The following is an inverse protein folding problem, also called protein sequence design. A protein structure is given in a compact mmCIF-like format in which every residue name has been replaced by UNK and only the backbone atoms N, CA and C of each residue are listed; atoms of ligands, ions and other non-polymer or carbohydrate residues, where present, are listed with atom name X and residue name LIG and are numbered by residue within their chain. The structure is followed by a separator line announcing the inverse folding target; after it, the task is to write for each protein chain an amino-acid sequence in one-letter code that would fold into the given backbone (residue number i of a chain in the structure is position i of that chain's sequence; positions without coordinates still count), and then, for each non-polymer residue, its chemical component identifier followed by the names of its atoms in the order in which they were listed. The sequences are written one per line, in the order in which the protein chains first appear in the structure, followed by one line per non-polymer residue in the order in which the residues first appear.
data_IF_529879363493
#
_entry.id   IF_529879363493
#
_cell.length_a   1.000
_cell.length_b   1.000
_cell.length_c   1.000
_cell.angle_alpha   90.00
_cell.angle_beta   90.00
_cell.angle_gamma   90.00
#
_symmetry.space_group_name_H-M   'P 1'
#
loop_
_entity.id
_entity.type
_entity.pdbx_description
1 polymer ?
#
# COMPACT_ATOMS: atom_id res chain seq x y z
N UNK A 1 -17.21 12.99 -24.61
CA UNK A 1 -18.76 12.26 -24.37
C UNK A 1 -19.16 13.26 -22.76
N UNK A 2 -20.25 12.97 -22.71
CA UNK A 2 -20.62 13.77 -21.48
C UNK A 2 -20.66 12.44 -20.55
N UNK A 3 -20.98 13.06 -19.51
CA UNK A 3 -21.16 11.96 -18.17
C UNK A 3 -22.49 10.91 -18.50
N UNK A 4 -21.91 9.73 -18.09
CA UNK A 4 -23.43 8.24 -18.10
C UNK A 4 -23.49 7.72 -16.78
N UNK A 5 -24.94 7.36 -16.89
CA UNK A 5 -25.08 6.60 -15.84
C UNK A 5 -25.46 5.16 -15.89
N UNK A 6 -24.52 4.06 -15.24
CA UNK A 6 -24.81 2.83 -15.31
C UNK A 6 -24.82 2.10 -14.41
N UNK A 7 -25.50 0.79 -14.58
CA UNK A 7 -26.00 -0.07 -13.51
C UNK A 7 -24.75 -1.11 -13.43
N UNK A 8 -23.96 -1.38 -12.37
CA UNK A 8 -22.96 -2.18 -11.93
C UNK A 8 -23.44 -3.65 -12.21
N UNK A 9 -22.48 -4.10 -12.65
CA UNK A 9 -22.96 -5.63 -13.26
C UNK A 9 -22.80 -6.61 -11.65
N UNK A 10 -22.14 -6.14 -11.42
CA UNK A 10 -21.95 -7.08 -10.05
C UNK A 10 -23.35 -6.55 -8.46
N UNK A 11 -23.22 -5.43 -8.05
CA UNK A 11 -24.03 -4.96 -7.08
C UNK A 11 -25.22 -4.53 -7.78
N UNK A 12 -25.30 -4.32 -9.04
CA UNK A 12 -26.43 -3.62 -9.59
C UNK A 12 -26.84 -2.13 -9.24
N UNK A 13 -26.49 -1.39 -8.17
CA UNK A 13 -26.40 0.18 -8.24
C UNK A 13 -26.17 0.37 -9.19
N UNK A 14 -26.83 1.90 -9.52
CA UNK A 14 -26.09 2.87 -10.40
C UNK A 14 -25.00 3.35 -9.48
N UNK A 15 -23.89 4.28 -11.19
CA UNK A 15 -22.79 4.51 -10.90
C UNK A 15 -22.81 5.39 -11.81
N UNK A 16 -22.21 6.75 -11.82
CA UNK A 16 -21.63 7.51 -12.80
C UNK A 16 -20.08 7.43 -13.35
N UNK A 17 -19.81 7.46 -14.48
CA UNK A 17 -18.99 7.47 -14.92
C UNK A 17 -18.55 8.74 -15.94
N UNK A 18 -17.81 9.64 -15.29
CA UNK A 18 -17.55 11.07 -15.39
C UNK A 18 -16.55 11.09 -16.85
N UNK A 19 -17.21 12.16 -17.86
CA UNK A 19 -16.87 12.98 -19.29
C UNK A 19 -15.26 12.78 -18.96
N UNK A 20 -14.66 12.85 -17.85
CA UNK A 20 -13.19 13.19 -17.74
C UNK A 20 -12.50 11.71 -17.94
N UNK A 21 -13.85 10.67 -17.46
CA UNK A 21 -13.01 8.92 -17.08
C UNK A 21 -13.19 8.43 -18.60
N UNK A 22 -14.20 8.97 -19.46
CA UNK A 22 -13.89 8.58 -20.91
C UNK A 22 -13.09 8.98 -21.54
N UNK A 23 -12.50 9.89 -21.50
CA UNK A 23 -10.95 10.20 -21.90
C UNK A 23 -9.64 9.57 -21.75
N UNK A 24 -10.01 9.55 -20.42
CA UNK A 24 -8.74 7.87 -19.67
C UNK A 24 -8.90 6.79 -20.28
N UNK A 25 -10.04 5.98 -20.50
CA UNK A 25 -10.25 4.98 -21.12
C UNK A 25 -9.84 4.53 -22.18
N UNK A 26 -10.04 5.96 -23.24
CA UNK A 26 -10.26 6.18 -24.60
C UNK A 26 -8.08 6.35 -24.45
N UNK A 27 -8.07 7.01 -23.64
CA UNK A 27 -6.21 7.67 -24.03
C UNK A 27 -5.47 5.98 -23.58
N UNK A 28 -5.68 5.33 -22.66
CA UNK A 28 -5.25 4.13 -22.18
C UNK A 28 -5.78 2.82 -23.42
N UNK A 29 -6.86 2.93 -24.32
CA UNK A 29 -7.31 1.62 -24.85
C UNK A 29 -8.22 0.92 -24.19
N UNK A 30 -9.12 0.55 -23.37
CA UNK A 30 -9.64 -0.13 -22.74
C UNK A 30 -11.19 0.19 -22.78
N UNK A 31 -12.23 -1.00 -22.76
CA UNK A 31 -13.55 -0.30 -22.69
C UNK A 31 -13.72 0.13 -21.35
N UNK A 32 -14.65 1.02 -21.03
CA UNK A 32 -15.20 1.62 -19.52
C UNK A 32 -15.25 0.65 -19.09
N UNK A 33 -15.80 0.73 -17.68
CA UNK A 33 -15.86 -0.18 -16.25
C UNK A 33 -17.42 -0.88 -16.54
N UNK A 34 -17.65 -1.79 -16.39
CA UNK A 34 -18.67 -2.66 -15.90
C UNK A 34 -19.16 -2.97 -14.17
N UNK A 35 -18.27 -2.47 -13.43
CA UNK A 35 -18.45 -2.44 -12.19
C UNK A 35 -17.89 -1.10 -11.65
N UNK A 36 -18.86 -0.77 -10.45
CA UNK A 36 -18.57 0.48 -9.81
C UNK A 36 -17.39 0.39 -8.83
N UNK A 37 -16.94 1.49 -8.52
CA UNK A 37 -15.66 1.79 -7.89
C UNK A 37 -15.87 0.88 -6.75
N UNK A 38 -16.39 0.90 -5.87
CA UNK A 38 -16.10 -0.10 -4.77
C UNK A 38 -16.14 -1.60 -5.10
N UNK A 39 -17.50 -2.13 -6.33
CA UNK A 39 -16.84 -3.19 -6.37
C UNK A 39 -15.50 -3.80 -7.33
N UNK A 40 -15.05 -2.65 -8.03
CA UNK A 40 -13.64 -2.54 -8.29
C UNK A 40 -12.59 -3.17 -7.17
N UNK A 41 -12.73 -2.14 -6.20
CA UNK A 41 -12.00 -2.48 -5.24
C UNK A 41 -11.60 -3.47 -4.03
N UNK A 42 -12.79 -4.17 -4.14
CA UNK A 42 -13.38 -5.33 -3.52
C UNK A 42 -12.64 -6.40 -3.96
N UNK A 43 -12.90 -5.88 -5.80
CA UNK A 43 -11.86 -7.31 -5.93
C UNK A 43 -10.60 -7.23 -6.22
N UNK A 44 -10.16 -5.97 -5.89
CA UNK A 44 -8.76 -5.71 -5.51
C UNK A 44 -7.77 -6.43 -4.59
N UNK A 45 -8.83 -5.85 -3.57
CA UNK A 45 -8.38 -6.21 -2.17
C UNK A 45 -8.44 -7.89 -1.83
N UNK A 46 -8.94 -8.67 -2.07
CA UNK A 46 -8.67 -10.57 -2.39
C UNK A 46 -7.61 -11.00 -2.57
N UNK A 47 -6.86 -10.06 -3.64
CA UNK A 47 -5.49 -10.25 -4.15
C UNK A 47 -3.96 -9.99 -3.66
N UNK A 48 -4.41 -9.61 -2.15
CA UNK A 48 -3.29 -8.88 -1.40
C UNK A 48 -3.62 -9.63 0.22
N UNK A 49 -3.17 -10.63 0.24
CA UNK A 49 -2.76 -10.95 2.36
C UNK A 49 -1.40 -10.15 2.75
N UNK A 50 -1.93 -9.33 3.61
CA UNK A 50 -0.91 -8.64 4.35
C UNK A 50 -0.54 -9.36 5.62
N UNK A 51 -1.37 -10.01 6.16
CA UNK A 51 -1.36 -10.30 7.82
C UNK A 51 -2.08 -11.60 7.86
N UNK A 52 -2.37 -12.15 6.90
CA UNK A 52 -2.39 -13.50 7.50
C UNK A 52 -1.76 -14.72 7.11
N UNK A 53 -0.36 -15.04 8.10
CA UNK A 53 0.39 -15.62 7.58
C UNK A 53 0.54 -17.54 8.51
N UNK A 54 1.12 -18.15 7.80
CA UNK A 54 0.95 -18.98 8.04
C UNK A 54 2.35 -19.86 8.06
N UNK A 55 2.67 -21.10 9.31
CA UNK A 55 3.71 -21.94 9.08
C UNK A 55 3.17 -22.94 8.60
N UNK A 56 4.43 -23.32 7.48
CA UNK A 56 4.49 -24.44 6.53
C UNK A 56 6.02 -25.39 6.01
N UNK A 57 5.59 -26.11 5.47
CA UNK A 57 6.94 -26.21 4.71
C UNK A 57 6.98 -25.61 3.40
N UNK A 58 8.23 -25.44 2.97
CA UNK A 58 8.92 -25.08 1.55
C UNK A 58 8.71 -26.42 1.08
N UNK A 59 7.83 -25.86 -0.40
CA UNK A 59 7.23 -27.46 -1.13
C UNK A 59 8.70 -27.46 -2.27
N UNK A 60 9.69 -26.67 -2.51
CA UNK A 60 10.94 -27.40 -2.66
C UNK A 60 12.03 -27.48 -1.65
N UNK A 61 12.61 -27.43 -0.80
CA UNK A 61 13.42 -27.51 0.18
C UNK A 61 12.91 -28.12 1.48
N UNK A 62 11.68 -28.55 2.01
CA UNK A 62 10.97 -29.00 3.22
C UNK A 62 11.63 -28.03 4.20
N UNK A 63 12.49 -26.99 4.11
CA UNK A 63 12.76 -26.25 5.10
C UNK A 63 11.34 -25.82 6.20
N UNK A 64 11.42 -25.47 7.33
CA UNK A 64 9.58 -24.91 7.85
C UNK A 64 10.01 -23.51 7.67
N UNK A 65 8.58 -22.39 7.25
CA UNK A 65 8.76 -21.09 6.56
C UNK A 65 7.40 -20.57 7.13
N UNK A 66 7.16 -19.20 7.55
CA UNK A 66 6.66 -18.56 7.28
C UNK A 66 5.73 -18.02 5.64
N UNK A 67 5.03 -18.10 5.32
CA UNK A 67 4.06 -17.95 4.15
C UNK A 67 2.81 -17.10 4.41
N UNK A 68 2.08 -16.56 3.36
CA UNK A 68 0.67 -15.72 2.97
C UNK A 68 -0.20 -17.10 2.65
N UNK A 69 0.22 -18.62 2.48
CA UNK A 69 -0.45 -19.54 1.78
C UNK A 69 -0.93 -20.50 2.97
N UNK A 70 -1.77 -20.49 3.06
CA UNK A 70 -2.23 -21.89 4.10
C UNK A 70 -1.88 -23.27 3.35
N UNK A 71 -1.67 -24.18 3.77
CA UNK A 71 -1.71 -25.22 3.26
C UNK A 71 -2.18 -26.24 2.42
N UNK A 72 -3.70 -25.60 2.22
CA UNK A 72 -4.56 -26.48 1.24
C UNK A 72 -4.28 -25.72 0.42
N UNK A 73 -3.95 -24.72 0.09
CA UNK A 73 -3.89 -24.12 -1.48
C UNK A 73 -3.41 -25.21 -2.24
N UNK A 74 -4.13 -25.16 -3.67
CA UNK A 74 -3.41 -26.03 -4.93
C UNK A 74 -1.85 -26.15 -5.59
N UNK A 75 -1.57 -25.20 -5.59
CA UNK A 75 0.05 -24.57 -5.92
C UNK A 75 0.77 -24.72 -4.47
N UNK A 76 2.27 -25.20 -5.37
CA UNK A 76 3.25 -25.26 -4.59
C UNK A 76 3.60 -23.71 -3.92
N UNK A 77 4.14 -24.11 -2.92
CA UNK A 77 4.77 -22.52 -2.42
C UNK A 77 6.41 -22.66 -1.85
N UNK A 78 7.01 -21.79 -2.55
CA UNK A 78 8.66 -21.27 -2.09
C UNK A 78 8.67 -20.62 -1.17
N UNK A 79 10.47 -20.61 -0.51
CA UNK A 79 10.79 -19.69 0.12
C UNK A 79 11.79 -18.86 -0.56
N UNK A 80 12.20 -17.55 -0.26
CA UNK A 80 12.41 -17.04 -1.01
C UNK A 80 13.88 -17.09 -1.35
N UNK A 81 14.47 -17.81 -0.51
CA UNK A 81 15.97 -18.01 -1.37
C UNK A 81 15.54 -19.82 -2.38
N UNK A 82 14.84 -20.13 -2.13
CA UNK A 82 14.00 -21.17 -3.32
C UNK A 82 13.41 -20.83 -5.02
N UNK A 83 12.85 -19.48 -4.01
CA UNK A 83 12.00 -18.67 -5.40
C UNK A 83 13.22 -18.07 -6.41
N UNK A 84 14.18 -17.70 -5.65
CA UNK A 84 15.24 -17.14 -6.51
C UNK A 84 16.79 -18.02 -6.77
N UNK A 85 16.22 -19.13 -6.68
CA UNK A 85 17.18 -20.30 -7.43
C UNK A 85 16.79 -21.24 -8.12
N UNK A 86 18.20 -21.50 -9.11
CA UNK A 86 18.50 -22.37 -10.35
C UNK A 86 17.44 -23.60 -10.36
N UNK A 87 17.03 -23.92 -9.12
CA UNK A 87 16.24 -25.47 -8.70
C UNK A 87 15.13 -25.50 -9.24
N UNK A 88 14.30 -24.72 -9.96
CA UNK A 88 13.36 -24.96 -10.76
C UNK A 88 13.39 -23.80 -11.91
N UNK A 89 13.06 -24.68 -12.87
CA UNK A 89 12.80 -23.64 -13.86
C UNK A 89 11.00 -23.09 -14.20
N UNK A 90 10.36 -22.10 -14.26
CA UNK A 90 9.16 -21.69 -14.72
C UNK A 90 8.28 -22.17 -16.03
N UNK A 91 9.40 -22.86 -16.64
CA UNK A 91 8.83 -23.12 -18.39
C UNK A 91 8.26 -24.49 -18.17
N UNK A 92 8.90 -25.50 -17.20
CA UNK A 92 8.04 -26.78 -17.02
C UNK A 92 6.95 -26.50 -16.50
N UNK A 93 5.94 -25.60 -16.60
CA UNK A 93 4.25 -25.44 -16.38
C UNK A 93 4.13 -24.74 -17.79
N UNK A 94 4.68 -24.52 -18.71
CA UNK A 94 3.89 -24.45 -20.03
C UNK A 94 2.25 -24.64 -20.60
N UNK A 95 1.55 -24.00 -21.11
CA UNK A 95 0.57 -24.80 -21.56
C UNK A 95 0.26 -24.15 -23.16
N UNK A 96 0.16 -24.79 -23.98
CA UNK A 96 -0.56 -24.75 -25.33
C UNK A 96 -2.17 -23.83 -25.49
N UNK A 97 -2.29 -23.09 -26.04
CA UNK A 97 -3.36 -21.98 -25.88
C UNK A 97 -4.51 -22.89 -26.33
N UNK A 98 -5.77 -23.46 -25.81
CA UNK A 98 -6.63 -24.20 -26.56
C UNK A 98 -8.14 -23.44 -27.04
N UNK A 99 -7.97 -23.12 -28.18
CA UNK A 99 -9.39 -22.76 -28.47
C UNK A 99 -10.46 -23.20 -28.16
N UNK A 100 -10.59 -24.55 -27.71
CA UNK A 100 -12.27 -25.04 -27.27
C UNK A 100 -12.30 -24.50 -25.74
N UNK A 101 -11.27 -23.77 -24.93
CA UNK A 101 -11.78 -23.27 -23.87
C UNK A 101 -11.64 -21.78 -23.25
N UNK A 102 -12.24 -20.78 -22.25
CA UNK A 102 -12.28 -19.74 -22.44
C UNK A 102 -11.37 -19.46 -21.38
N UNK A 103 -10.39 -18.40 -22.02
CA UNK A 103 -8.97 -18.15 -21.21
C UNK A 103 -9.29 -17.87 -19.97
N UNK A 104 -9.49 -17.43 -18.80
CA UNK A 104 -9.63 -17.43 -17.78
C UNK A 104 -9.87 -18.93 -16.53
N UNK A 105 -10.31 -19.80 -17.51
CA UNK A 105 -10.26 -21.20 -17.72
C UNK A 105 -8.78 -21.89 -17.56
N UNK A 106 -8.18 -21.89 -18.70
CA UNK A 106 -6.47 -22.12 -18.73
C UNK A 106 -5.63 -21.40 -18.40
N UNK A 107 -5.56 -19.90 -17.52
CA UNK A 107 -5.24 -19.04 -16.35
C UNK A 107 -5.53 -19.75 -15.33
N UNK A 108 -6.78 -19.72 -14.35
CA UNK A 108 -6.92 -20.60 -13.22
C UNK A 108 -6.03 -21.88 -13.41
N UNK A 109 -6.38 -22.92 -14.02
CA UNK A 109 -5.16 -24.18 -14.57
C UNK A 109 -4.16 -23.97 -14.20
N UNK A 110 -3.25 -23.01 -15.15
CA UNK A 110 -2.08 -22.53 -14.65
C UNK A 110 -1.79 -21.80 -13.49
N UNK A 111 -2.85 -21.18 -12.82
CA UNK A 111 -2.30 -20.41 -11.65
C UNK A 111 -2.45 -21.66 -10.46
N UNK A 112 -3.08 -22.72 -10.45
CA UNK A 112 -3.16 -23.88 -9.51
C UNK A 112 -1.92 -24.90 -9.60
N UNK A 113 -0.92 -24.83 -10.97
CA UNK A 113 -0.20 -25.28 -11.07
C UNK A 113 1.49 -25.02 -10.66
N UNK A 114 1.33 -23.29 -10.84
CA UNK A 114 2.68 -22.54 -11.13
C UNK A 114 2.83 -22.36 -9.50
N UNK A 115 4.25 -22.31 -8.92
CA UNK A 115 5.00 -22.18 -7.21
C UNK A 115 4.38 -20.80 -7.24
N UNK A 116 4.48 -20.53 -5.68
CA UNK A 116 4.11 -18.99 -5.12
C UNK A 116 4.95 -18.75 -4.18
N UNK A 117 5.49 -17.67 -4.25
CA UNK A 117 6.77 -16.84 -3.16
C UNK A 117 6.08 -16.85 -1.85
N UNK A 118 6.04 -17.51 -0.93
CA UNK A 118 6.03 -17.29 0.57
C UNK A 118 5.44 -16.34 0.99
N UNK A 119 6.13 -14.64 0.87
CA UNK A 119 6.30 -13.80 1.72
C UNK A 119 7.13 -12.75 0.45
N UNK A 120 5.88 -12.08 0.14
CA UNK A 120 6.48 -10.86 -1.24
C UNK A 120 7.46 -9.95 -0.40
N UNK A 121 8.69 -9.70 -1.37
CA UNK A 121 10.06 -9.14 -1.39
C UNK A 121 11.23 -9.49 -1.57
N UNK A 122 12.25 -8.57 -1.56
CA UNK A 122 13.64 -8.90 -1.52
C UNK A 122 14.63 -8.10 -0.38
N UNK A 123 15.99 -8.56 -0.20
CA UNK A 123 17.01 -8.48 0.15
C UNK A 123 16.41 -7.80 1.96
N UNK A 124 15.50 -8.37 2.80
CA UNK A 124 15.86 -8.77 3.98
C UNK A 124 16.27 -9.09 5.01
N UNK A 125 17.73 -8.28 5.77
CA UNK A 125 18.39 -8.81 6.85
C UNK A 125 17.65 -9.13 8.20
N UNK A 126 17.69 -9.69 8.83
CA UNK A 126 17.22 -10.17 10.14
C UNK A 126 15.42 -9.93 10.11
N UNK A 127 14.81 -10.80 8.79
CA UNK A 127 13.73 -10.09 8.84
C UNK A 127 12.85 -11.17 8.65
N UNK A 128 12.32 -12.29 9.78
CA UNK A 128 11.56 -13.24 8.99
C UNK A 128 9.97 -13.47 8.88
N UNK A 129 9.70 -12.32 9.29
CA UNK A 129 8.25 -12.11 9.11
C UNK A 129 7.62 -11.32 8.27
N UNK A 130 8.55 -10.51 6.99
CA UNK A 130 8.42 -9.75 6.33
C UNK A 130 7.17 -10.29 5.24
N UNK A 131 6.11 -8.87 4.89
CA UNK A 131 5.51 -9.21 3.38
C UNK A 131 5.25 -7.81 3.15
N UNK A 132 5.44 -8.23 1.61
CA UNK A 132 5.98 -7.12 0.81
C UNK A 132 6.72 -5.77 1.59
N UNK A 133 7.66 -6.12 1.51
CA UNK A 133 8.76 -5.15 2.14
C UNK A 133 10.68 -5.74 1.25
N UNK A 134 11.04 -4.43 1.38
CA UNK A 134 12.40 -4.94 0.41
C UNK A 134 13.59 -3.94 1.02
N UNK A 135 14.58 -4.46 0.79
CA UNK A 135 15.84 -3.82 1.35
C UNK A 135 16.05 -3.06 2.62
N UNK A 136 15.14 -4.21 3.92
CA UNK A 136 15.32 -3.86 4.92
C UNK A 136 15.96 -4.39 6.16
N UNK A 137 15.66 -4.10 7.27
CA UNK A 137 16.83 -4.74 8.16
C UNK A 137 16.30 -4.36 9.54
N UNK A 138 15.84 -5.30 10.47
CA UNK A 138 16.02 -5.23 11.77
C UNK A 138 14.43 -5.17 12.36
N UNK A 139 13.95 -3.71 11.22
CA UNK A 139 12.31 -3.93 11.32
C UNK A 139 11.25 -5.38 11.67
N UNK A 140 10.05 -5.05 12.12
CA UNK A 140 9.50 -5.97 12.49
C UNK A 140 8.14 -6.71 11.72
N UNK A 141 7.42 -7.10 10.66
CA UNK A 141 7.84 -6.79 9.39
C UNK A 141 6.63 -6.54 8.60
N UNK A 142 6.38 -5.90 7.47
CA UNK A 142 5.35 -5.47 7.25
C UNK A 142 4.89 -5.08 5.99
N UNK A 143 3.76 -4.65 4.62
CA UNK A 143 3.71 -3.79 3.65
C UNK A 143 3.22 -2.53 3.73
N UNK A 144 4.17 -1.73 3.63
CA UNK A 144 5.63 -1.72 3.16
C UNK A 144 5.89 -0.54 3.69
N UNK A 145 7.19 -0.02 3.78
CA UNK A 145 8.15 1.24 4.40
C UNK A 145 9.71 1.38 3.87
N UNK A 146 10.44 2.59 3.69
CA UNK A 146 10.76 2.73 2.35
C UNK A 146 11.84 4.09 2.49
N UNK A 147 12.58 4.63 4.07
CA UNK A 147 12.10 4.53 5.54
C UNK A 147 12.41 3.58 6.38
N UNK A 148 12.81 3.47 7.08
CA UNK A 148 13.30 2.83 8.16
C UNK A 148 14.21 3.10 9.17
N UNK A 149 13.82 2.54 10.47
CA UNK A 149 14.61 2.62 11.63
C UNK A 149 13.81 2.33 12.65
N UNK A 150 14.12 1.59 13.65
CA UNK A 150 13.75 0.71 15.01
C UNK A 150 12.38 0.05 14.62
N UNK A 151 12.10 -0.13 13.39
CA UNK A 151 10.49 -0.37 13.15
C UNK A 151 9.81 -1.25 13.50
N UNK A 152 8.94 -1.80 14.43
CA UNK A 152 7.85 -2.35 15.63
C UNK A 152 7.03 -2.93 14.17
N UNK A 153 5.59 -3.44 14.67
CA UNK A 153 5.08 -4.56 14.13
C UNK A 153 4.02 -4.18 13.45
N UNK A 154 3.86 -2.56 12.47
CA UNK A 154 3.76 -2.63 11.17
C UNK A 154 3.86 -1.05 10.86
N UNK A 155 3.07 0.18 9.93
CA UNK A 155 3.32 0.64 8.29
C UNK A 155 2.02 1.75 7.92
N UNK A 156 2.29 2.65 7.48
CA UNK A 156 2.73 2.39 6.36
C UNK A 156 4.01 3.85 6.85
N UNK A 157 5.38 3.83 7.26
CA UNK A 157 5.99 4.40 7.75
C UNK A 157 7.08 4.65 7.06
N UNK A 158 6.34 6.04 6.22
CA UNK A 158 7.06 6.62 5.08
C UNK A 158 7.43 7.85 5.81
N UNK A 159 8.67 8.47 5.31
CA UNK A 159 8.80 8.99 7.11
C UNK A 159 9.46 8.24 7.80
N UNK A 160 10.86 7.56 8.29
CA UNK A 160 11.02 6.52 9.27
C UNK A 160 12.30 7.21 10.40
N UNK A 161 12.42 7.61 11.50
CA UNK A 161 13.11 7.53 12.57
C UNK A 161 12.22 8.19 13.68
N UNK A 162 12.32 7.65 14.96
CA UNK A 162 12.85 6.02 15.69
C UNK A 162 10.93 6.23 16.42
N UNK A 163 10.10 5.69 16.09
CA UNK A 163 8.65 6.13 15.90
C UNK A 163 7.85 5.82 17.31
N UNK A 164 6.89 4.72 17.22
CA UNK A 164 5.79 3.96 18.37
C UNK A 164 6.26 2.38 18.36
N UNK A 165 7.07 1.92 17.54
CA UNK A 165 7.92 2.63 16.53
C UNK A 165 7.36 2.62 15.05
N UNK A 166 5.90 2.24 15.47
CA UNK A 166 4.64 2.34 14.01
C UNK A 166 3.35 3.06 14.82
N UNK A 167 2.75 3.23 13.48
CA UNK A 167 2.76 4.60 12.50
C UNK A 167 1.40 4.73 11.98
N UNK A 168 0.56 5.70 11.15
CA UNK A 168 1.44 6.80 10.28
C UNK A 168 2.31 7.51 11.44
N UNK A 169 3.80 7.01 11.25
CA UNK A 169 4.50 7.84 12.63
C UNK A 169 5.83 8.08 11.11
N UNK A 170 6.21 9.87 11.45
CA UNK A 170 6.99 10.07 9.87
C UNK A 170 8.27 10.93 10.82
N UNK A 171 9.53 10.56 10.54
CA UNK A 171 10.46 11.26 11.82
C UNK A 171 10.72 11.61 12.69
N UNK A 172 10.04 10.90 13.68
CA UNK A 172 9.56 10.95 15.15
C UNK A 172 11.06 10.50 16.03
N UNK A 173 11.69 11.07 16.24
CA UNK A 173 13.01 10.01 17.01
C UNK A 173 12.50 10.31 18.41
N UNK A 174 12.96 9.16 19.22
CA UNK A 174 12.20 9.26 20.72
C UNK A 174 11.56 9.24 21.13
N UNK A 175 10.31 8.49 20.47
CA UNK A 175 8.84 8.73 20.43
C UNK A 175 8.25 7.74 20.44
N UNK A 176 6.91 7.48 22.17
CA UNK A 176 6.03 5.92 22.07
C UNK A 176 4.60 6.58 22.04
N UNK A 177 4.08 5.72 22.25
CA UNK A 177 2.29 6.14 22.03
C UNK A 177 1.66 6.89 20.77
N UNK A 178 2.52 7.10 19.69
CA UNK A 178 2.34 8.45 19.14
C UNK A 178 1.32 7.91 17.40
N UNK A 179 0.42 8.36 17.09
CA UNK A 179 -0.32 8.45 16.21
C UNK A 179 -0.42 9.70 15.13
N UNK A 180 -0.30 8.94 13.65
CA UNK A 180 -0.23 10.05 12.78
C UNK A 180 0.63 11.44 12.62
N UNK A 181 1.96 11.34 13.18
CA UNK A 181 2.72 12.07 14.06
C UNK A 181 3.77 12.22 12.83
N UNK A 182 4.57 13.62 12.97
CA UNK A 182 5.32 13.79 11.61
C UNK A 182 6.40 14.77 12.48
N UNK A 183 7.94 14.99 11.87
CA UNK A 183 9.06 15.74 12.68
C UNK A 183 8.71 15.24 13.71
N UNK A 184 8.95 14.80 14.67
CA UNK A 184 8.63 14.70 16.36
C UNK A 184 9.85 14.39 17.40
N UNK A 185 10.22 14.51 18.06
CA UNK A 185 11.51 14.51 18.97
C UNK A 185 11.27 14.58 20.91
N UNK A 186 11.60 13.33 21.16
CA UNK A 186 11.19 13.13 23.02
C UNK A 186 9.87 12.91 22.94
N UNK A 187 8.62 12.52 22.54
CA UNK A 187 7.79 12.97 22.35
C UNK A 187 6.66 11.79 22.67
N UNK A 188 5.40 11.74 23.51
CA UNK A 188 4.85 10.63 24.03
C UNK A 188 3.73 10.79 23.61
N UNK A 189 2.38 9.88 23.24
CA UNK A 189 1.33 9.66 23.18
C UNK A 189 0.39 11.01 22.27
N UNK A 190 1.54 11.51 21.10
CA UNK A 190 0.64 12.82 20.26
C UNK A 190 -0.11 11.72 19.11
N UNK A 191 -1.18 12.87 18.96
CA UNK A 191 -2.28 12.13 18.14
C UNK A 191 -2.88 13.40 16.89
N UNK A 192 -2.19 12.73 15.48
CA UNK A 192 -2.12 13.87 14.62
C UNK A 192 -1.15 15.34 15.02
N UNK A 193 -0.01 15.35 15.34
CA UNK A 193 0.98 16.05 15.57
C UNK A 193 1.94 15.76 14.36
N UNK A 194 2.27 17.60 14.40
CA UNK A 194 3.66 17.62 13.56
C UNK A 194 4.65 19.00 13.94
N UNK A 195 5.68 18.60 13.90
CA UNK A 195 7.21 19.57 14.51
C UNK A 195 6.71 19.78 16.02
N UNK A 196 6.68 18.50 16.87
CA UNK A 196 6.66 18.75 18.39
C UNK A 196 7.80 18.21 19.09
N UNK A 197 8.27 18.92 20.34
CA UNK A 197 9.18 18.24 20.56
C UNK A 197 9.03 18.49 22.23
N UNK A 198 9.77 17.42 22.96
CA UNK A 198 9.74 17.57 24.56
C UNK A 198 8.41 17.39 24.84
N UNK A 199 7.33 16.58 24.23
CA UNK A 199 5.71 16.99 24.85
C UNK A 199 4.90 15.74 24.72
N UNK A 200 3.81 15.41 25.16
CA UNK A 200 3.11 14.55 26.05
C UNK A 200 1.31 14.64 25.59
N UNK A 201 1.21 13.70 25.32
CA UNK A 201 -0.51 13.51 25.31
C UNK A 201 -1.04 14.73 24.49
N UNK A 202 -0.70 14.91 23.05
CA UNK A 202 -1.22 16.16 22.30
C UNK A 202 -2.20 15.74 21.36
N UNK A 203 -2.85 16.33 20.98
CA UNK A 203 -4.22 16.29 19.77
C UNK A 203 -4.06 17.01 18.67
N UNK A 204 -3.82 16.43 17.52
CA UNK A 204 -4.05 17.84 16.34
C UNK A 204 -2.89 18.69 16.40
N UNK A 205 -1.48 18.75 16.92
CA UNK A 205 -0.64 20.13 17.36
C UNK A 205 -0.05 20.26 16.15
N UNK A 206 0.83 21.29 16.38
CA UNK A 206 1.46 21.43 15.27
C UNK A 206 2.87 22.91 15.32
N UNK A 207 3.98 22.27 15.14
CA UNK A 207 5.28 23.01 15.42
C UNK A 207 5.13 23.77 17.08
N UNK A 208 5.33 22.95 18.22
CA UNK A 208 5.01 22.87 19.83
C UNK A 208 5.98 21.85 20.42
N UNK A 209 6.63 22.90 21.48
CA UNK A 209 7.68 22.33 22.37
C UNK A 209 7.40 22.09 23.46
N UNK A 210 7.42 21.58 24.63
CA UNK A 210 7.19 21.62 25.90
C UNK A 210 6.22 21.72 26.48
N UNK A 211 4.94 20.70 26.08
CA UNK A 211 3.70 20.82 25.63
C UNK A 211 2.85 19.71 26.20
N UNK A 212 2.15 19.92 27.40
CA UNK A 212 1.51 18.47 28.55
C UNK A 212 0.07 18.12 28.25
N UNK A 213 -0.56 17.56 27.74
CA UNK A 213 -2.06 17.31 27.79
C UNK A 213 -2.97 18.64 27.14
N UNK A 214 -2.77 18.90 25.48
CA UNK A 214 -3.20 19.94 25.21
C UNK A 214 -3.85 19.30 23.50
N UNK A 215 -5.13 20.42 23.24
CA UNK A 215 -5.64 20.05 22.18
C UNK A 215 -5.61 20.87 21.12
N UNK A 216 -5.31 20.32 19.60
CA UNK A 216 -4.89 21.31 18.45
C UNK A 216 -4.27 22.61 18.56
N UNK A 217 -2.90 22.63 19.88
CA UNK A 217 -2.06 23.92 20.07
C UNK A 217 -1.06 23.63 18.48
N UNK A 218 -1.37 25.18 18.22
CA UNK A 218 -0.03 25.32 17.06
C UNK A 218 0.65 26.77 17.29
N UNK A 219 2.16 26.55 17.51
CA UNK A 219 2.75 27.33 17.25
C UNK A 219 2.96 27.96 18.52
N UNK A 220 3.54 27.15 19.52
CA UNK A 220 3.28 27.57 21.32
C UNK A 220 4.09 26.51 22.16
N UNK A 221 5.01 27.26 23.01
CA UNK A 221 5.41 26.67 24.03
C UNK A 221 4.61 26.21 25.69
N UNK A 222 5.75 25.77 26.45
CA UNK A 222 5.57 25.63 27.97
C UNK A 222 3.58 25.46 28.06
N UNK A 223 2.88 25.09 27.30
CA UNK A 223 1.39 24.74 27.60
C UNK A 223 0.66 23.64 28.40
N UNK A 224 -0.05 23.60 29.29
CA UNK A 224 -0.46 22.71 30.23
C UNK A 224 -2.18 22.99 29.75
N UNK A 225 -2.67 21.67 29.47
CA UNK A 225 -4.30 21.85 29.16
C UNK A 225 -4.55 23.08 28.30
N UNK A 226 -4.47 23.89 27.61
CA UNK A 226 -3.95 24.84 26.43
C UNK A 226 -3.96 26.23 27.36
N UNK A 227 -3.63 26.49 28.51
CA UNK A 227 -2.89 27.55 29.39
C UNK A 227 -1.26 27.33 29.36
N UNK A 228 -0.92 28.48 28.83
CA UNK A 228 0.51 29.12 29.25
C UNK A 228 1.08 29.09 30.26
N UNK A 229 2.62 28.76 30.53
CA UNK A 229 3.00 29.19 31.92
C UNK A 229 4.51 29.88 31.50
N UNK A 230 5.46 30.55 32.39
CA UNK A 230 6.43 30.46 32.61
C UNK A 230 7.34 29.29 32.60
N UNK A 231 8.43 29.35 32.29
CA UNK A 231 9.00 28.00 32.17
C UNK A 231 9.35 27.16 33.64
N UNK A 232 9.91 27.85 34.48
CA UNK A 232 9.67 27.69 35.99
C UNK A 232 8.67 26.82 36.36
N UNK A 233 7.52 27.69 36.19
CA UNK A 233 6.58 27.39 36.83
C UNK A 233 5.93 25.80 36.24
N UNK A 234 5.77 25.29 34.58
CA UNK A 234 6.05 24.28 33.58
C UNK A 234 6.83 23.35 34.57
N UNK A 235 7.79 23.57 34.35
CA UNK A 235 9.22 22.40 34.97
C UNK A 235 8.05 22.08 36.48
N UNK A 236 8.00 23.15 37.43
CA UNK A 236 7.19 23.00 38.97
C UNK A 236 5.71 22.04 39.10
N UNK A 237 5.33 21.96 37.69
CA UNK A 237 4.10 21.14 37.19
C UNK A 237 4.49 20.31 36.95
N UNK A 238 5.41 19.48 35.89
CA UNK A 238 6.24 18.64 35.32
C UNK A 238 6.49 17.58 36.21
N UNK A 239 7.07 18.30 37.54
CA UNK A 239 7.36 17.54 38.49
C UNK A 239 7.00 16.91 39.33
N UNK A 240 5.59 17.09 39.31
CA UNK A 240 4.34 16.37 40.17
C UNK A 240 3.63 15.54 39.58
N UNK A 241 3.95 15.00 38.17
CA UNK A 241 3.42 13.18 37.50
C UNK A 241 4.69 12.37 37.10
N UNK A 242 4.47 11.78 37.44
CA UNK A 242 5.65 10.12 37.07
C UNK A 242 5.52 9.55 35.71
N UNK A 243 6.19 9.94 34.81
CA UNK A 243 5.63 9.58 33.51
C UNK A 243 6.16 8.02 33.51
N UNK A 244 6.97 7.39 34.26
CA UNK A 244 7.22 6.29 34.21
C UNK A 244 6.56 5.08 34.93
N UNK A 245 5.26 5.67 35.41
CA UNK A 245 4.62 5.22 36.47
C UNK A 245 3.76 4.57 35.33
N UNK A 246 3.23 3.41 35.39
CA UNK A 246 2.09 2.49 34.31
C UNK A 246 0.98 2.97 34.88
N UNK A 247 1.06 2.93 36.20
CA UNK A 247 -0.35 3.26 36.77
C UNK A 247 -0.97 5.14 36.65
N UNK A 248 0.27 5.68 36.38
CA UNK A 248 -0.07 6.99 36.01
C UNK A 248 -0.61 7.32 34.94
N UNK A 249 0.27 6.74 33.59
CA UNK A 249 0.11 6.32 32.22
C UNK A 249 -1.12 6.37 32.06
N UNK A 250 -2.36 4.77 32.51
CA UNK A 250 -3.09 4.66 32.20
C UNK A 250 -4.13 6.07 32.98
N UNK A 251 -4.01 6.59 33.92
CA UNK A 251 -4.95 7.70 34.67
C UNK A 251 -4.95 8.98 33.61
N UNK A 252 -3.75 9.26 33.10
CA UNK A 252 -3.15 10.69 32.14
C UNK A 252 -3.57 9.96 30.75
N UNK A 253 -3.81 9.16 29.97
CA UNK A 253 -4.57 8.41 28.92
C UNK A 253 -6.14 8.34 28.97
N UNK A 254 -6.47 8.39 29.77
CA UNK A 254 -8.09 8.10 30.29
C UNK A 254 -8.61 10.00 30.32
N UNK A 255 -7.90 10.31 30.85
CA UNK A 255 -8.36 11.89 30.97
C UNK A 255 -7.45 12.75 29.26
N UNK A 256 -6.76 12.07 28.62
CA UNK A 256 -6.44 12.63 27.18
C UNK A 256 -7.40 12.11 26.48
N UNK A 257 -8.47 10.52 26.64
CA UNK A 257 -9.30 10.88 25.41
C UNK A 257 -10.20 11.62 25.97
N UNK A 258 -10.69 12.06 27.17
CA UNK A 258 -11.57 13.20 27.05
C UNK A 258 -11.53 14.25 26.75
N UNK A 259 -10.59 14.49 26.96
CA UNK A 259 -9.51 15.99 26.31
C UNK A 259 -9.60 15.81 24.36
N UNK A 260 -9.68 14.56 24.45
CA UNK A 260 -9.81 14.31 22.58
C UNK A 260 -11.38 14.71 22.42
N UNK A 261 -12.44 14.21 22.84
CA UNK A 261 -13.89 14.19 22.85
C UNK A 261 -13.83 15.82 23.24
N UNK A 262 -13.36 16.84 23.44
CA UNK A 262 -13.76 17.91 23.88
C UNK A 262 -12.72 18.76 22.95
N UNK A 263 -12.14 18.39 22.05
CA UNK A 263 -10.92 18.73 20.79
C UNK A 263 -12.37 19.24 19.76
N UNK A 264 -11.64 20.39 18.87
CA UNK A 264 -12.21 20.78 17.66
C UNK A 264 -11.82 19.51 16.51
N UNK A 265 -12.77 18.72 15.84
CA UNK A 265 -12.36 17.77 14.96
C UNK A 265 -12.39 18.19 13.32
N UNK A 266 -11.72 17.90 12.71
CA UNK A 266 -11.54 18.48 11.52
C UNK A 266 -12.64 17.17 10.57
N UNK A 267 -13.71 17.62 9.83
CA UNK A 267 -13.99 17.07 8.85
C UNK A 267 -13.35 15.86 7.94
N UNK A 268 -12.29 16.28 6.93
CA UNK A 268 -11.13 16.21 6.63
C UNK A 268 -10.04 16.73 7.00
N UNK A 269 -8.57 16.09 6.39
CA UNK A 269 -7.31 16.72 6.27
C UNK A 269 -7.04 17.21 5.04
N UNK A 270 -7.33 18.12 4.38
CA UNK A 270 -7.16 18.65 3.03
C UNK A 270 -6.42 20.39 3.23
N UNK A 271 -5.01 19.59 2.83
CA UNK A 271 -4.19 21.21 3.31
C UNK A 271 -3.73 21.46 1.41
N UNK A 272 -3.81 22.29 1.39
CA UNK A 272 -3.32 23.16 -0.39
C UNK A 272 -3.65 22.31 -1.19
N UNK A 273 -5.02 22.05 -1.21
CA UNK A 273 -5.75 21.22 -2.59
C UNK A 273 -6.98 21.59 -2.97
N UNK A 274 -6.72 22.22 -4.19
CA UNK A 274 -7.85 22.08 -5.51
C UNK A 274 -8.88 21.85 -5.92
N UNK A 275 -9.88 22.12 -5.73
CA UNK A 275 -11.07 21.10 -5.90
C UNK A 275 -10.71 19.38 -6.03
N UNK A 276 -10.37 19.18 -4.70
CA UNK A 276 -10.42 17.80 -4.03
C UNK A 276 -10.84 17.27 -2.82
N UNK A 277 -11.58 15.94 -3.11
CA UNK A 277 -12.27 15.36 -1.99
C UNK A 277 -11.73 13.88 -1.95
N UNK A 278 -11.62 13.81 -0.13
CA UNK A 278 -11.14 12.45 0.21
C UNK A 278 -10.59 13.12 1.63
N UNK A 279 -9.63 12.54 2.34
CA UNK A 279 -8.60 12.53 3.74
C UNK A 279 -7.34 12.46 3.48
N UNK A 280 -6.50 12.82 4.31
CA UNK A 280 -5.11 13.14 4.26
C UNK A 280 -4.68 13.99 2.85
N UNK A 281 -5.08 14.96 2.14
CA UNK A 281 -5.01 14.90 1.39
C UNK A 281 -3.91 17.32 1.40
N UNK A 282 -2.69 16.41 0.65
CA UNK A 282 -1.86 17.93 0.60
C UNK A 282 -1.56 17.88 -0.90
N UNK A 283 -1.35 19.45 -1.19
CA UNK A 283 -1.15 19.91 -2.53
C UNK A 283 -1.74 19.36 -3.67
N UNK A 284 -2.84 19.31 -4.03
CA UNK A 284 -3.41 18.62 -4.73
C UNK A 284 -4.01 19.44 -5.57
N UNK A 285 -4.41 18.69 -6.71
CA UNK A 285 -6.06 19.47 -7.79
C UNK A 285 -6.55 18.42 -8.75
N UNK A 286 -7.73 18.20 -8.24
CA UNK A 286 -8.49 17.21 -9.19
C UNK A 286 -8.53 16.18 -8.45
N UNK A 287 -8.33 15.74 -7.32
CA UNK A 287 -8.43 13.90 -7.04
C UNK A 287 -9.57 14.39 -6.36
N UNK A 288 -10.02 13.02 -6.27
CA UNK A 288 -11.56 12.61 -6.82
C UNK A 288 -11.82 11.15 -5.66
N UNK A 289 -12.45 11.04 -4.45
CA UNK A 289 -12.27 9.47 -4.08
C UNK A 289 -11.52 8.78 -3.73
N UNK A 290 -10.44 9.52 -3.21
CA UNK A 290 -9.14 9.67 -2.33
C UNK A 290 -8.84 9.30 -1.15
N UNK A 291 -7.88 8.42 -0.76
CA UNK A 291 -6.92 8.82 0.50
C UNK A 291 -5.71 9.04 0.39
N UNK A 292 -5.17 9.56 1.76
CA UNK A 292 -3.70 9.60 1.86
C UNK A 292 -3.08 9.89 0.32
N UNK A 293 -3.11 10.59 -0.65
CA UNK A 293 -2.46 11.68 -1.90
C UNK A 293 -2.35 12.77 -1.68
N UNK A 294 -0.89 13.33 -1.48
CA UNK A 294 -0.07 14.01 -1.41
C UNK A 294 0.43 14.56 -3.01
N UNK A 295 0.86 15.93 -3.45
CA UNK A 295 1.65 16.45 -4.34
C UNK A 295 1.25 15.96 -5.84
N UNK A 296 -0.33 15.68 -6.30
CA UNK A 296 -0.93 15.02 -6.85
C UNK A 296 -1.91 16.08 -8.18
N UNK A 297 -2.50 15.38 -9.09
CA UNK A 297 -3.51 15.94 -9.84
C UNK A 297 -4.35 14.87 -10.80
N UNK A 298 -5.77 15.26 -10.94
CA UNK A 298 -6.15 14.47 -11.85
C UNK A 298 -6.53 12.87 -11.44
N UNK A 299 -6.83 11.83 -10.07
CA UNK A 299 -6.32 10.91 -9.44
C UNK A 299 -8.22 10.41 -8.93
N UNK A 300 -8.66 9.34 -9.71
CA UNK A 300 -10.02 8.87 -8.93
C UNK A 300 -9.75 7.89 -8.39
N UNK A 301 -10.38 7.18 -7.57
CA UNK A 301 -10.97 6.07 -6.70
C UNK A 301 -9.28 5.05 -6.03
N UNK A 302 -8.42 5.93 -5.26
CA UNK A 302 -6.99 5.35 -5.03
C UNK A 302 -6.81 5.70 -3.56
N UNK A 303 -6.32 4.93 -3.20
CA UNK A 303 -5.79 5.32 -1.96
C UNK A 303 -4.60 5.05 -0.93
N UNK A 304 -3.84 6.07 -1.15
CA UNK A 304 -1.97 6.29 -0.57
C UNK A 304 -1.28 6.36 -1.85
N UNK A 305 -0.26 6.34 -2.40
CA UNK A 305 0.91 6.43 -3.66
C UNK A 305 1.92 7.53 -3.14
N UNK A 306 3.11 7.90 -3.93
CA UNK A 306 3.84 8.71 -4.13
C UNK A 306 4.37 8.45 -5.63
N UNK A 307 3.15 8.92 -6.15
CA UNK A 307 2.81 8.08 -7.65
C UNK A 307 2.23 9.48 -8.69
N UNK A 308 1.61 8.07 -9.68
CA UNK A 308 0.63 9.24 -10.84
C UNK A 308 1.11 9.71 -11.96
N UNK A 309 0.73 10.69 -12.79
CA UNK A 309 -0.93 10.26 -13.31
C UNK A 309 -1.01 9.76 -14.61
N UNK A 310 -2.25 9.27 -14.76
CA UNK A 310 -3.57 9.25 -14.27
C UNK A 310 -4.21 8.13 -14.53
N UNK A 311 -4.74 7.80 -12.91
CA UNK A 311 -4.71 6.75 -12.32
C UNK A 311 -6.01 6.13 -11.89
N UNK A 312 -6.68 4.56 -11.88
CA UNK A 312 -7.94 4.37 -12.32
C UNK A 312 -7.98 2.96 -12.02
N UNK A 313 -7.57 2.02 -11.42
CA UNK A 313 -7.53 2.26 -9.84
C UNK A 313 -6.45 1.47 -9.16
N UNK A 314 -6.05 1.88 -8.09
CA UNK A 314 -4.76 1.60 -7.80
C UNK A 314 -4.47 0.97 -5.93
N UNK A 315 -3.80 -0.18 -5.58
CA UNK A 315 -3.06 0.16 -4.11
C UNK A 315 -1.96 -1.25 -3.97
N UNK A 316 -1.08 -1.28 -3.73
CA UNK A 316 0.03 -0.12 -3.39
C UNK A 316 1.08 0.30 -4.83
N UNK A 317 1.07 1.57 -5.16
CA UNK A 317 2.09 1.92 -5.87
C UNK A 317 3.29 2.37 -5.07
N UNK A 318 4.22 2.63 -6.15
CA UNK A 318 5.41 3.58 -5.17
C UNK A 318 5.84 4.67 -6.03
N UNK A 319 7.30 5.06 -5.45
CA UNK A 319 7.73 6.13 -6.89
C UNK A 319 7.76 5.71 -8.29
N UNK A 320 7.96 6.38 -8.66
CA UNK A 320 7.58 6.64 -10.11
C UNK A 320 6.17 5.88 -10.66
N UNK A 321 4.81 6.56 -11.24
CA UNK A 321 4.30 5.92 -11.59
C UNK A 321 3.43 6.84 -12.68
N UNK A 322 2.51 6.50 -13.88
CA UNK A 322 1.93 7.00 -14.65
C UNK A 322 0.45 6.04 -15.92
N UNK A 323 -0.05 6.48 -15.86
CA UNK A 323 -1.59 5.30 -16.30
C UNK A 323 -1.76 4.22 -16.14
N UNK A 324 -1.85 3.59 -15.22
CA UNK A 324 -2.10 2.20 -14.86
C UNK A 324 -3.90 1.96 -14.49
N UNK A 325 -4.49 0.69 -14.87
CA UNK A 325 -5.44 0.29 -14.43
C UNK A 325 -5.67 -1.23 -14.63
N UNK A 326 -5.96 -2.23 -14.01
CA UNK A 326 -6.44 -2.14 -12.37
C UNK A 326 -5.78 -2.70 -11.74
N UNK A 327 -5.03 -2.56 -10.67
CA UNK A 327 -3.92 -3.00 -10.36
C UNK A 327 -3.21 -3.37 -8.56
N UNK A 328 -2.58 -4.22 -8.34
CA UNK A 328 -2.76 -4.25 -6.71
C UNK A 328 -1.00 -4.47 -6.62
N UNK A 329 -0.37 -3.75 -5.67
CA UNK A 329 1.36 -3.59 -5.67
C UNK A 329 2.28 -4.06 -6.53
N UNK A 330 2.89 -2.76 -6.79
CA UNK A 330 3.77 -2.10 -7.99
C UNK A 330 4.41 -1.00 -7.83
N UNK A 331 5.60 -0.80 -8.50
CA UNK A 331 6.59 -1.59 -9.29
C UNK A 331 7.72 -1.07 -9.13
N UNK A 332 7.80 -0.36 -8.02
CA UNK A 332 9.18 0.37 -7.77
C UNK A 332 10.72 0.97 -8.92
N UNK A 333 9.49 1.31 -9.98
CA UNK A 333 10.07 1.94 -11.46
C UNK A 333 9.39 2.47 -12.40
N UNK A 334 7.77 2.32 -12.02
CA UNK A 334 7.18 2.30 -12.78
C UNK A 334 6.65 3.11 -13.86
N UNK A 335 5.63 2.51 -15.18
CA UNK A 335 4.41 3.26 -15.92
C UNK A 335 3.76 2.22 -16.46
N UNK A 336 2.90 2.62 -16.70
CA UNK A 336 1.47 2.61 -17.90
C UNK A 336 0.95 1.15 -18.20
N UNK A 337 0.85 0.41 -16.63
CA UNK A 337 0.18 -1.12 -16.87
C UNK A 337 -1.56 -0.91 -16.67
N UNK A 338 -1.66 -2.82 -17.09
CA UNK A 338 -2.78 -3.37 -16.99
C UNK A 338 -3.41 -4.37 -16.40
N UNK A 339 -4.29 -4.43 -15.67
CA UNK A 339 -4.94 -5.72 -15.12
C UNK A 339 -3.63 -6.22 -14.13
N UNK A 340 -3.42 -5.58 -13.09
CA UNK A 340 -1.86 -6.31 -12.50
C UNK A 340 -1.89 -6.88 -11.02
N UNK A 341 -1.27 -8.06 -10.92
CA UNK A 341 -1.27 -8.26 -9.43
C UNK A 341 0.13 -8.94 -8.99
N UNK A 342 0.74 -9.51 -8.11
CA UNK A 342 1.58 -7.96 -7.62
C UNK A 342 2.97 -8.14 -8.14
N UNK A 343 3.40 -7.15 -9.16
CA UNK A 343 5.08 -7.12 -9.66
C UNK A 343 5.87 -5.95 -9.92
N UNK A 344 7.10 -6.15 -9.68
CA UNK A 344 8.38 -5.25 -9.14
C UNK A 344 9.34 -5.59 -10.09
N UNK A 345 9.51 -4.32 -10.66
CA UNK A 345 10.79 -4.49 -11.24
C UNK A 345 10.43 -4.56 -12.69
N UNK A 346 11.19 -3.78 -13.45
CA UNK A 346 11.26 -4.13 -15.54
C UNK A 346 10.21 -4.51 -16.14
N UNK A 347 9.26 -4.35 -15.81
CA UNK A 347 8.13 -5.04 -16.54
C UNK A 347 7.21 -4.18 -17.35
N UNK A 348 7.01 -4.33 -18.76
CA UNK A 348 6.32 -3.92 -19.85
C UNK A 348 5.33 -4.57 -20.58
N UNK A 349 4.42 -4.24 -21.07
CA UNK A 349 3.04 -4.75 -21.99
C UNK A 349 2.72 -6.29 -21.18
N UNK A 350 2.04 -5.85 -19.87
CA UNK A 350 1.67 -7.43 -18.74
C UNK A 350 0.11 -7.57 -18.93
N UNK A 351 -0.39 -8.06 -19.67
CA UNK A 351 -2.03 -8.56 -19.62
C UNK A 351 -2.23 -9.98 -18.90
N UNK A 352 -3.17 -9.70 -18.21
CA UNK A 352 -4.04 -11.03 -17.10
C UNK A 352 -2.60 -12.27 -16.61
N UNK A 353 -1.39 -11.36 -15.46
CA UNK A 353 -0.50 -12.02 -15.41
C UNK A 353 0.21 -11.82 -13.66
N UNK A 354 0.51 -12.78 -13.21
CA UNK A 354 1.07 -12.90 -11.78
C UNK A 354 2.00 -13.20 -11.11
N UNK A 355 2.62 -12.71 -10.56
CA UNK A 355 4.03 -12.22 -9.65
C UNK A 355 5.13 -13.16 -11.08
N UNK A 356 4.96 -11.96 -11.79
CA UNK A 356 6.61 -11.76 -13.04
C UNK A 356 7.16 -10.32 -13.03
N UNK A 357 8.15 -10.49 -12.96
CA UNK A 357 9.54 -9.82 -12.17
C UNK A 357 10.21 -9.48 -13.68
N UNK A 358 11.08 -8.33 -14.15
CA UNK A 358 11.91 -8.35 -15.22
C UNK A 358 11.22 -8.93 -16.49
N UNK A 359 10.05 -8.83 -16.51
CA UNK A 359 9.47 -9.66 -17.74
C UNK A 359 8.90 -8.61 -18.97
N UNK A 360 8.66 -9.14 -20.04
CA UNK A 360 7.65 -8.06 -20.96
C UNK A 360 7.21 -9.27 -22.38
N UNK A 361 6.05 -8.25 -22.52
CA UNK A 361 5.24 -9.11 -23.68
C UNK A 361 4.50 -10.12 -22.83
N UNK A 362 3.79 -10.03 -21.98
CA UNK A 362 2.91 -11.66 -21.38
C UNK A 362 1.44 -11.20 -21.54
N UNK A 363 1.29 -12.85 -21.67
CA UNK A 363 -0.36 -12.62 -22.00
C UNK A 363 -0.88 -14.09 -20.93
N UNK A 364 -1.30 -13.67 -19.87
CA UNK A 364 -1.92 -15.25 -18.91
C UNK A 364 -0.60 -15.87 -18.44
N UNK A 365 0.45 -15.35 -17.90
CA UNK A 365 1.41 -16.02 -17.25
C UNK A 365 1.52 -15.59 -16.04
N UNK A 366 2.04 -16.61 -14.94
CA UNK A 366 2.21 -16.98 -13.69
C UNK A 366 4.46 -17.32 -13.56
N UNK A 367 4.86 -16.20 -12.39
CA UNK A 367 5.53 -16.68 -11.54
C UNK A 367 7.17 -16.77 -12.49
N UNK A 368 7.03 -15.94 -13.76
CA UNK A 368 7.72 -15.74 -14.64
C UNK A 368 9.35 -14.43 -14.06
N UNK A 369 10.21 -14.86 -13.98
CA UNK A 369 11.64 -14.14 -14.27
C UNK A 369 11.96 -12.96 -15.35
N UNK A 370 13.35 -13.40 -15.70
CA UNK A 370 13.90 -12.70 -17.03
C UNK A 370 13.38 -13.46 -18.60
N UNK A 371 12.28 -13.26 -18.95
CA UNK A 371 11.61 -13.73 -19.89
C UNK A 371 10.69 -12.73 -20.78
N UNK A 372 10.55 -13.40 -22.29
CA UNK A 372 9.40 -12.24 -22.83
C UNK A 372 8.87 -12.98 -23.85
N UNK A 373 7.92 -12.30 -24.23
CA UNK A 373 6.82 -12.87 -25.18
C UNK A 373 5.95 -14.09 -25.11
N UNK A 374 5.68 -14.14 -24.10
CA UNK A 374 4.93 -15.57 -23.45
C UNK A 374 3.30 -15.92 -23.05
N UNK A 375 2.96 -16.42 -23.26
CA UNK A 375 1.49 -16.70 -23.27
C UNK A 375 1.10 -18.29 -22.69
N UNK A 376 0.43 -18.05 -21.27
CA UNK A 376 0.34 -19.38 -20.31
C UNK A 376 1.54 -20.31 -20.03
N UNK A 377 2.75 -19.60 -19.26
CA UNK A 377 4.20 -19.90 -19.77
C UNK A 377 4.90 -20.22 -20.38
N UNK A 378 4.09 -20.50 -21.68
CA UNK A 378 5.07 -20.98 -22.92
C UNK A 378 5.53 -19.35 -24.00
N UNK A 379 6.97 -19.85 -23.68
CA UNK A 379 7.64 -18.69 -24.62
C UNK A 379 7.43 -18.74 -26.13
N UNK A 380 7.09 -17.64 -27.14
CA UNK A 380 7.07 -17.36 -28.69
C UNK A 380 8.02 -16.75 -29.57
N UNK A 381 8.20 -16.88 -30.73
CA UNK A 381 9.04 -15.83 -31.09
C UNK A 381 7.91 -14.23 -31.04
N UNK A 382 8.80 -13.35 -30.96
CA UNK A 382 7.55 -11.96 -30.90
C UNK A 382 6.66 -12.02 -32.16
N UNK A 383 6.64 -12.26 -33.29
CA UNK A 383 5.86 -12.60 -34.49
C UNK A 383 4.83 -13.55 -34.00
N UNK A 384 5.17 -14.86 -33.83
CA UNK A 384 3.86 -15.37 -33.18
C UNK A 384 3.05 -14.83 -32.06
N UNK A 385 3.83 -14.66 -30.99
CA UNK A 385 3.24 -13.72 -29.69
C UNK A 385 2.13 -12.53 -30.69
N UNK A 386 2.53 -11.78 -31.50
CA UNK A 386 1.79 -10.41 -31.76
C UNK A 386 1.32 -10.91 -32.85
N UNK A 387 0.77 -12.48 -33.36
CA UNK A 387 0.21 -12.74 -34.44
C UNK A 387 -1.40 -13.71 -33.51
N UNK A 388 -0.95 -14.09 -32.24
CA UNK A 388 -1.79 -14.90 -31.18
C UNK A 388 -2.41 -13.93 -30.69
N UNK A 389 -2.25 -13.25 -29.96
CA UNK A 389 -2.54 -12.49 -28.72
C UNK A 389 -3.83 -12.01 -29.01
N UNK A 390 -3.95 -10.87 -30.59
CA UNK A 390 -5.23 -10.49 -30.84
C UNK A 390 -6.09 -11.64 -31.29
N UNK A 391 -5.93 -13.15 -31.45
CA UNK A 391 -6.93 -13.93 -31.74
C UNK A 391 -7.93 -14.40 -30.62
N UNK A 392 -6.68 -14.70 -29.02
CA UNK A 392 -7.15 -15.13 -27.84
C UNK A 392 -8.01 -13.39 -27.52
N UNK A 393 -7.66 -12.67 -27.59
CA UNK A 393 -8.35 -11.15 -27.14
C UNK A 393 -9.99 -11.12 -27.91
N UNK A 394 -10.31 -11.48 -29.41
CA UNK A 394 -11.03 -11.90 -29.95
C UNK A 394 -11.92 -13.07 -29.86
N UNK A 395 -12.03 -13.52 -28.79
CA UNK A 395 -11.83 -15.44 -28.58
C UNK A 395 -12.43 -14.92 -26.93
N UNK A 396 -12.49 -14.02 -26.25
CA UNK A 396 -12.53 -13.53 -24.98
C UNK A 396 -13.88 -12.74 -24.69
#
# INVERSE_FOLDING_TARGET
MNSETRSCQNCKAEFIIDASDFKFYEKISVPPPTWCPECRAQRRMVLRNERSLYNRKCDLCKKDIIAVYHKNVPFPVYCLGCWYSDNWDPLIYTQEYDFSKNFLLQFKELQNKVPRLALFGEDNLNSPYTNYTWNSKNVYLSPSTLFSEDIMYSIFSDHSYNCMDCTRIANCEICYGNVNADKCYHSMFLVRAQNCIDSSYLFDAGNSNYCFMSANIRNKQYMIENKAYPKEEYAEKLSKYDFGSYEEQQKLAKRFSQLKESALHKFANVLKSFNSFGDNLSNNKNVRHCFDIYDSENIAYSFRGFSLKDVFDVYACGPRCELTYDSINIGLDDSRYKFSVNCWGGNFEILYSDLCMNSQNLFGSVGLRSKSYCILNKQYTKEEYETLVPKIIKHM
#
